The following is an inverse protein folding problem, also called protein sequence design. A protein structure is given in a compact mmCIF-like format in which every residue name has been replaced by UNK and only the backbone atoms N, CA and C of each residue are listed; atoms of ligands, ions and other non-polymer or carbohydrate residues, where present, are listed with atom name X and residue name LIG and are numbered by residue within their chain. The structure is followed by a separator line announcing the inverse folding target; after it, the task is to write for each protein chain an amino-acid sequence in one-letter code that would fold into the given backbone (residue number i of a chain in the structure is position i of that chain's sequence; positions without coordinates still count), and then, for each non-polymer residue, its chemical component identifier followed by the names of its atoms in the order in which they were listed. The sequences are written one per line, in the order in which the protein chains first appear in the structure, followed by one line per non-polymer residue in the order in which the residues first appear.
data_IF_994781364933
#
_entry.id   IF_994781364933
#
_cell.length_a   1.000
_cell.length_b   1.000
_cell.length_c   1.000
_cell.angle_alpha   90.00
_cell.angle_beta   90.00
_cell.angle_gamma   90.00
#
_symmetry.space_group_name_H-M   'P 1'
#
loop_
_entity.id
_entity.type
_entity.pdbx_description
1 polymer ?
#
# COMPACT_ATOMS: atom_id res chain seq x y z
N UNK A 1 -12.95 -5.25 -23.61
CA UNK A 1 -12.36 -5.50 -22.77
C UNK A 1 -11.89 -5.25 -21.23
N UNK A 2 -12.20 -3.81 -21.72
CA UNK A 2 -11.82 -2.82 -20.80
C UNK A 2 -12.84 -2.65 -18.85
N UNK A 3 -13.99 -3.54 -19.24
CA UNK A 3 -14.50 -3.30 -18.35
C UNK A 3 -14.82 -4.19 -17.21
N UNK A 4 -13.81 -5.27 -17.34
CA UNK A 4 -13.57 -5.93 -16.32
C UNK A 4 -12.91 -5.86 -14.86
N UNK A 5 -11.58 -4.69 -15.19
CA UNK A 5 -10.35 -3.89 -14.33
C UNK A 5 -11.10 -3.15 -14.00
N UNK A 6 -11.53 -3.01 -12.52
CA UNK A 6 -11.73 -2.00 -11.11
C UNK A 6 -10.65 -1.47 -10.42
N UNK A 7 -10.31 -0.17 -11.19
CA UNK A 7 -9.46 0.75 -10.29
C UNK A 7 -9.36 0.91 -9.06
N UNK A 8 -8.80 0.69 -7.98
CA UNK A 8 -8.87 1.29 -6.69
C UNK A 8 -9.20 2.83 -6.76
N UNK A 9 -10.38 2.97 -5.50
CA UNK A 9 -10.74 4.31 -5.24
C UNK A 9 -10.99 4.20 -3.58
N UNK A 10 -10.92 5.67 -3.58
CA UNK A 10 -11.16 5.81 -2.05
C UNK A 10 -11.94 5.45 -1.20
N UNK A 11 -11.80 4.50 0.27
CA UNK A 11 -12.58 3.65 0.95
C UNK A 11 -12.17 2.15 0.78
N UNK A 12 -12.24 2.23 -0.52
CA UNK A 12 -11.54 0.51 -0.88
C UNK A 12 -10.73 -0.49 0.55
N UNK A 13 -11.12 -1.71 0.06
CA UNK A 13 -10.10 -2.54 0.42
C UNK A 13 -9.35 -3.48 -0.19
N UNK A 14 -8.08 -3.36 -0.64
CA UNK A 14 -7.32 -3.50 -1.78
C UNK A 14 -6.40 -4.78 -0.91
N UNK A 15 -5.77 -5.77 -1.65
CA UNK A 15 -4.62 -6.88 -1.27
C UNK A 15 -3.97 -6.48 -2.60
N UNK A 16 -2.48 -6.58 -2.59
CA UNK A 16 -1.44 -6.09 -3.18
C UNK A 16 -0.64 -7.87 -3.01
N UNK A 17 -0.86 -8.67 -4.01
CA UNK A 17 -0.40 -9.94 -3.87
C UNK A 17 1.25 -9.62 -4.72
N UNK A 18 2.14 -10.64 -4.05
CA UNK A 18 3.78 -10.59 -4.34
C UNK A 18 4.05 -8.66 -4.39
N UNK A 19 3.91 -8.57 -2.87
CA UNK A 19 3.67 -7.19 -3.06
C UNK A 19 5.49 -6.60 -3.08
N UNK A 20 6.59 -7.72 -3.08
CA UNK A 20 7.98 -6.86 -3.05
C UNK A 20 8.15 -6.17 -2.14
N UNK A 21 8.80 -5.20 -2.19
CA UNK A 21 9.51 -4.55 -1.32
C UNK A 21 8.43 -3.31 -1.05
N UNK A 22 6.91 -3.01 -1.53
CA UNK A 22 6.04 -2.60 -1.28
C UNK A 22 5.76 -1.24 -1.36
N UNK A 23 6.67 -0.75 -2.59
CA UNK A 23 6.43 0.61 -3.10
C UNK A 23 4.84 0.63 -3.91
N UNK A 24 4.17 -0.57 -4.38
CA UNK A 24 2.78 -0.12 -5.04
C UNK A 24 1.79 -0.11 -3.57
N UNK A 25 2.41 -1.01 -2.16
CA UNK A 25 1.19 -0.70 -1.64
C UNK A 25 1.34 0.70 -0.82
N UNK A 26 2.40 1.47 -0.76
CA UNK A 26 2.24 2.68 -0.52
C UNK A 26 1.27 3.62 -1.07
N UNK A 27 2.08 3.65 -2.75
CA UNK A 27 1.19 4.55 -3.37
C UNK A 27 -0.54 3.95 -3.71
N UNK A 28 -0.94 2.56 -3.61
CA UNK A 28 -2.23 2.25 -3.17
C UNK A 28 -3.15 2.89 -1.42
N UNK A 29 -2.14 2.77 -0.59
CA UNK A 29 -2.55 3.55 0.59
C UNK A 29 -2.69 4.79 0.50
N UNK A 30 -2.24 6.01 -0.40
CA UNK A 30 -2.15 6.79 -1.02
C UNK A 30 -3.68 7.35 -1.39
N UNK A 31 -3.80 6.02 -1.99
CA UNK A 31 -5.31 6.13 -3.29
C UNK A 31 -6.23 6.07 -2.43
N UNK A 32 -6.03 4.91 -1.16
CA UNK A 32 -7.87 4.13 -0.86
C UNK A 32 -8.18 5.15 0.46
N UNK A 33 -6.77 5.34 1.30
CA UNK A 33 -6.86 5.86 2.49
C UNK A 33 -7.35 6.82 3.46
N UNK A 34 -8.24 7.42 2.50
CA UNK A 34 -9.36 8.65 2.82
C UNK A 34 -10.66 7.81 3.18
N UNK A 35 -11.30 7.61 4.12
CA UNK A 35 -12.72 7.31 4.46
C UNK A 35 -12.75 5.37 4.92
N UNK A 36 -11.64 5.20 5.50
CA UNK A 36 -11.86 3.95 6.05
C UNK A 36 -11.00 2.79 4.80
N UNK A 37 -10.43 3.33 3.94
CA UNK A 37 -10.16 2.08 2.36
C UNK A 37 -8.71 1.79 3.66
N UNK A 38 -7.89 0.20 3.16
CA UNK A 38 -7.04 -0.39 3.53
C UNK A 38 -6.27 -0.94 2.47
N UNK A 39 -5.30 -1.45 2.72
CA UNK A 39 -4.26 -2.25 2.28
C UNK A 39 -3.84 -3.26 2.84
N UNK A 40 -3.63 -4.57 2.26
CA UNK A 40 -3.33 -5.88 2.77
C UNK A 40 -2.00 -6.05 1.91
N UNK A 41 -0.81 -6.38 2.41
CA UNK A 41 0.43 -6.81 1.32
C UNK A 41 0.65 -8.05 1.89
N UNK A 42 1.11 -9.09 0.81
CA UNK A 42 1.42 -10.20 0.58
C UNK A 42 2.40 -10.83 -0.25
N UNK A 43 3.60 -11.38 0.65
CA UNK A 43 4.60 -11.78 -0.35
C UNK A 43 5.16 -13.13 0.34
N UNK A 44 5.94 -14.18 -0.57
CA UNK A 44 6.15 -15.20 -0.19
C UNK A 44 7.60 -15.27 0.57
N UNK A 45 8.37 -14.56 0.16
CA UNK A 45 9.48 -14.07 0.96
C UNK A 45 9.15 -13.00 2.00
N UNK A 46 9.51 -13.91 3.30
CA UNK A 46 9.83 -13.19 4.66
C UNK A 46 10.81 -12.11 4.43
N UNK A 47 11.78 -11.97 3.47
CA UNK A 47 12.81 -11.09 3.63
C UNK A 47 12.32 -9.70 2.98
N UNK A 48 11.30 -9.97 1.67
CA UNK A 48 10.71 -8.67 1.11
C UNK A 48 9.49 -8.22 2.02
N UNK A 49 8.80 -8.81 2.90
CA UNK A 49 7.63 -8.56 3.80
C UNK A 49 8.68 -7.75 4.63
N UNK A 50 9.56 -7.93 5.19
CA UNK A 50 10.75 -7.50 6.28
C UNK A 50 11.08 -5.98 5.89
N UNK A 51 11.14 -6.25 4.33
CA UNK A 51 12.09 -4.67 4.16
C UNK A 51 10.31 -3.92 3.25
N UNK A 52 9.54 -4.52 2.78
CA UNK A 52 8.23 -3.33 2.87
C UNK A 52 7.44 -3.03 3.98
N UNK A 53 7.49 -3.94 5.19
CA UNK A 53 6.93 -3.25 6.55
C UNK A 53 8.19 -2.00 7.03
N UNK A 54 9.43 -1.88 6.82
CA UNK A 54 10.44 -1.23 7.19
C UNK A 54 9.90 0.17 6.37
N UNK A 55 9.98 -0.09 5.06
CA UNK A 55 9.68 0.82 3.73
C UNK A 55 8.92 1.74 4.63
N UNK A 56 7.30 1.20 4.79
CA UNK A 56 6.10 1.54 4.96
C UNK A 56 6.49 2.54 6.50
N UNK A 57 7.18 2.17 7.06
CA UNK A 57 7.23 3.10 8.95
C UNK A 57 7.89 3.84 8.24
N UNK A 58 8.96 4.28 7.31
CA UNK A 58 9.96 5.19 7.08
C UNK A 58 9.46 6.36 6.42
N UNK A 59 8.24 5.57 5.45
CA UNK A 59 7.07 7.17 4.30
C UNK A 59 6.45 7.55 5.09
N UNK A 60 5.84 6.27 6.14
CA UNK A 60 5.04 7.52 7.15
C UNK A 60 5.37 8.47 7.84
N UNK A 61 6.77 8.04 8.04
CA UNK A 61 7.62 9.09 9.19
C UNK A 61 8.02 10.58 8.48
N UNK A 62 8.36 9.95 6.87
CA UNK A 62 8.61 11.28 6.41
C UNK A 62 7.45 12.34 5.94
N UNK A 63 6.25 11.63 5.75
CA UNK A 63 4.87 12.17 5.54
C UNK A 63 4.56 13.02 6.61
N UNK A 64 4.49 12.24 8.09
CA UNK A 64 4.07 12.93 9.17
C UNK A 64 4.74 14.28 9.60
N UNK A 65 6.88 14.27 9.35
CA UNK A 65 7.26 15.41 9.31
C UNK A 65 7.41 16.00 8.34
N UNK A 66 6.51 16.05 7.29
CA UNK A 66 6.36 17.07 6.18
C UNK A 66 4.80 18.06 6.34
N UNK A 67 4.60 17.94 7.10
CA UNK A 67 3.08 18.31 7.63
C UNK A 67 3.08 19.12 9.48
N UNK A 68 4.47 19.04 9.70
CA UNK A 68 4.71 19.89 10.84
C UNK A 68 5.35 21.58 9.96
#
# INVERSE_FOLDING_TARGET
MEDCVRTPKMGDCVLDLCCGSGDLAFLLSEKVGSNGGKVGNLDFSKDQLFMASSQQHLLAKVYCKSIE
#
